data_IF_872610215435
#
_entry.id   IF_872610215435
#
_cell.length_a   1.000
_cell.length_b   1.000
_cell.length_c   1.000
_cell.angle_alpha   90.00
_cell.angle_beta   90.00
_cell.angle_gamma   90.00
#
_symmetry.space_group_name_H-M   'P 1'
#
loop_
_entity.id
_entity.type
_entity.pdbx_description
1 polymer ?
#
# COMPACT_ATOMS: atom_id res chain seq x y z
N UNK A 1 42.89 -7.17 40.02
CA UNK A 1 41.77 -5.72 39.41
C UNK A 1 41.79 -5.74 38.08
N UNK A 2 40.40 -6.16 37.89
CA UNK A 2 39.74 -6.43 36.68
C UNK A 2 39.29 -5.61 36.28
N UNK A 3 39.66 -4.05 34.96
CA UNK A 3 39.16 -3.05 35.18
C UNK A 3 37.43 -3.55 34.40
N UNK A 4 36.55 -3.51 34.92
CA UNK A 4 35.41 -3.43 34.43
C UNK A 4 35.24 -3.17 32.67
N UNK A 5 35.05 -3.52 31.88
CA UNK A 5 34.55 -3.25 30.94
C UNK A 5 33.40 -1.99 30.54
N UNK A 6 33.32 -0.42 30.32
CA UNK A 6 32.16 0.13 30.48
C UNK A 6 31.05 -0.36 29.27
N UNK A 7 30.50 -0.73 29.62
CA UNK A 7 29.05 -1.22 28.52
C UNK A 7 28.63 0.51 27.85
N UNK A 8 28.90 0.25 26.30
CA UNK A 8 28.83 1.83 25.78
C UNK A 8 27.34 1.37 26.42
N UNK A 9 27.18 2.87 26.21
CA UNK A 9 25.57 3.13 26.32
C UNK A 9 24.64 2.55 25.05
N UNK A 10 23.44 1.97 25.03
CA UNK A 10 22.71 1.31 24.13
C UNK A 10 22.29 2.47 23.13
N UNK A 11 22.28 3.42 22.90
CA UNK A 11 22.58 4.26 21.66
C UNK A 11 23.83 4.11 20.77
N UNK A 12 24.63 3.62 21.07
CA UNK A 12 26.31 3.32 20.34
C UNK A 12 26.00 2.34 19.66
N UNK A 13 25.10 1.33 19.25
CA UNK A 13 24.92 0.04 18.42
C UNK A 13 24.01 -0.10 17.61
N UNK A 14 24.07 -0.40 16.32
CA UNK A 14 23.08 -0.76 15.48
C UNK A 14 22.25 -1.40 15.45
N UNK A 15 20.84 -1.44 15.78
CA UNK A 15 19.88 -2.69 15.73
C UNK A 15 18.80 -2.04 15.33
N UNK A 16 18.19 -3.25 15.84
CA UNK A 16 16.13 -3.03 15.27
C UNK A 16 15.62 -1.42 15.98
N UNK A 17 15.47 -0.79 14.71
CA UNK A 17 14.22 0.83 15.87
C UNK A 17 13.24 0.58 15.12
N UNK A 18 11.94 0.55 15.92
CA UNK A 18 10.59 0.75 15.18
C UNK A 18 10.26 1.21 14.15
N UNK A 19 9.70 0.93 13.12
CA UNK A 19 9.37 2.69 11.92
C UNK A 19 8.73 3.00 12.55
N UNK A 20 8.40 4.92 12.03
CA UNK A 20 8.14 5.23 11.92
C UNK A 20 6.98 5.44 10.71
N UNK A 21 5.73 5.34 11.54
CA UNK A 21 4.80 5.96 10.54
C UNK A 21 3.68 7.06 9.72
N UNK A 22 3.74 7.32 8.79
CA UNK A 22 3.22 8.38 8.14
C UNK A 22 1.33 8.21 9.01
N UNK A 23 1.21 9.51 9.26
CA UNK A 23 -0.22 9.64 9.37
C UNK A 23 -1.12 9.59 8.26
N UNK A 24 -2.23 9.44 7.88
CA UNK A 24 -3.10 9.25 6.81
C UNK A 24 -4.03 11.02 6.69
N UNK A 25 -3.45 11.77 5.57
CA UNK A 25 -4.32 12.52 5.44
C UNK A 25 -5.29 12.43 3.87
N UNK A 26 -6.41 13.72 4.18
CA UNK A 26 -7.41 13.51 2.49
C UNK A 26 -6.57 14.62 1.51
N UNK A 27 -5.65 15.50 2.13
CA UNK A 27 -4.00 15.92 1.26
C UNK A 27 -3.34 16.58 1.39
N UNK A 28 -2.47 16.44 0.78
CA UNK A 28 -1.24 16.53 1.39
C UNK A 28 -0.88 18.37 1.54
N UNK A 29 -0.23 18.71 2.03
CA UNK A 29 0.03 19.84 1.83
C UNK A 29 0.93 20.47 0.67
N UNK A 30 0.43 21.97 -0.10
CA UNK A 30 1.05 22.02 -1.30
C UNK A 30 2.71 22.77 -0.70
N UNK A 31 3.13 23.20 0.23
CA UNK A 31 4.13 23.99 0.46
C UNK A 31 5.44 23.11 0.76
N UNK A 32 5.97 23.28 -0.45
CA UNK A 32 7.37 22.57 -0.96
C UNK A 32 8.84 22.90 -0.49
N UNK A 33 8.68 23.88 0.10
CA UNK A 33 9.46 24.86 1.42
C UNK A 33 10.07 23.97 2.34
N UNK A 34 8.19 23.44 2.64
CA UNK A 34 8.14 22.88 4.49
C UNK A 34 8.33 20.94 4.11
N UNK A 35 8.10 20.60 2.77
CA UNK A 35 7.48 18.75 2.62
C UNK A 35 8.23 18.58 1.47
N UNK A 36 9.33 17.26 1.88
CA UNK A 36 9.87 16.45 0.76
C UNK A 36 9.04 15.86 0.33
N UNK A 37 8.44 15.21 -1.00
CA UNK A 37 7.50 14.29 -1.47
C UNK A 37 8.43 13.01 -2.07
N UNK A 38 8.02 12.09 -1.38
CA UNK A 38 8.34 10.72 -2.25
C UNK A 38 7.19 9.94 -2.60
N UNK A 39 7.37 8.77 -3.55
CA UNK A 39 6.21 8.17 -3.66
C UNK A 39 5.57 7.04 -2.62
N UNK A 40 4.56 6.96 -2.36
CA UNK A 40 3.82 6.13 -2.02
C UNK A 40 4.21 4.59 -2.51
N UNK A 41 5.44 3.66 -2.29
CA UNK A 41 4.99 2.08 -2.33
C UNK A 41 4.12 1.62 -1.43
N UNK A 42 3.64 0.36 -2.60
CA UNK A 42 3.31 -0.54 -1.83
C UNK A 42 3.92 -1.82 -1.51
N UNK A 43 4.44 -2.00 -0.52
CA UNK A 43 5.16 -3.20 -0.40
C UNK A 43 5.35 -3.96 1.10
N UNK A 44 6.35 -4.44 1.79
CA UNK A 44 6.54 -4.58 2.73
C UNK A 44 7.49 -3.85 3.54
N UNK A 45 7.24 -3.15 4.34
CA UNK A 45 7.94 -2.35 5.00
C UNK A 45 9.28 -3.07 5.92
N UNK A 46 10.98 -2.17 5.63
CA UNK A 46 11.66 -3.40 6.45
C UNK A 46 12.56 -2.44 6.92
N UNK A 47 13.38 -2.49 8.07
CA UNK A 47 14.23 -2.13 8.78
C UNK A 47 15.34 -3.57 8.62
N UNK A 48 16.45 -2.21 7.77
CA UNK A 48 17.80 -3.40 7.55
C UNK A 48 18.64 -2.70 8.37
N UNK A 49 19.60 -4.20 9.07
CA UNK A 49 20.05 -3.99 10.34
C UNK A 49 21.24 -4.61 9.44
N UNK A 50 22.50 -3.79 9.41
CA UNK A 50 24.18 -4.60 9.77
C UNK A 50 24.83 -3.70 10.82
N UNK A 51 25.45 -4.28 12.00
CA UNK A 51 26.11 -4.62 12.76
C UNK A 51 27.25 -5.50 13.30
N UNK A 52 28.10 -5.14 13.21
CA UNK A 52 29.56 -5.94 13.67
C UNK A 52 29.60 -7.42 13.07
N UNK A 53 29.21 -7.33 11.49
CA UNK A 53 29.28 -8.70 10.66
C UNK A 53 27.97 -9.24 11.05
N UNK A 54 26.99 -9.44 11.46
CA UNK A 54 25.84 -9.69 11.70
C UNK A 54 25.28 -8.81 10.80
N UNK A 55 23.78 -9.58 9.58
CA UNK A 55 23.05 -8.67 9.41
C UNK A 55 21.68 -9.29 9.42
N UNK A 56 20.74 -8.29 9.25
CA UNK A 56 19.28 -8.37 9.44
C UNK A 56 18.31 -8.04 8.81
N UNK A 57 17.13 -8.48 8.13
CA UNK A 57 15.87 -7.88 7.61
C UNK A 57 14.91 -7.72 8.69
N UNK A 58 14.53 -6.86 9.38
CA UNK A 58 13.32 -6.78 10.14
C UNK A 58 11.94 -6.17 9.32
N UNK A 59 11.12 -7.17 9.56
CA UNK A 59 9.51 -6.63 9.24
C UNK A 59 9.32 -5.60 10.12
N UNK A 60 8.54 -5.00 10.63
CA UNK A 60 7.15 -4.21 11.26
C UNK A 60 7.37 -4.25 12.86
N UNK A 61 7.18 -5.60 13.01
CA UNK A 61 6.61 -6.42 14.09
C UNK A 61 8.09 -7.54 13.98
N UNK A 62 8.78 -6.56 13.98
CA UNK A 62 10.52 -7.38 14.55
C UNK A 62 10.81 -8.77 14.01
N UNK A 63 10.15 -8.99 13.10
CA UNK A 63 10.33 -10.80 12.42
C UNK A 63 11.50 -10.68 11.41
N UNK A 64 12.18 -11.41 11.07
CA UNK A 64 13.13 -11.49 10.59
C UNK A 64 12.79 -12.20 9.26
N UNK A 65 13.25 -11.26 7.69
CA UNK A 65 12.98 -11.93 6.56
C UNK A 65 13.88 -11.99 5.68
N UNK A 66 15.27 -12.67 6.85
CA UNK A 66 16.40 -13.04 6.30
C UNK A 66 16.53 -14.14 4.84
N UNK A 67 15.50 -15.06 5.31
CA UNK A 67 15.10 -16.62 4.22
C UNK A 67 13.93 -15.93 3.24
N UNK A 68 13.53 -15.16 3.35
CA UNK A 68 12.16 -14.53 2.24
C UNK A 68 12.49 -13.85 1.38
N UNK A 69 13.58 -12.87 1.74
CA UNK A 69 14.43 -12.06 0.63
C UNK A 69 15.97 -12.82 0.52
N UNK A 70 16.51 -13.40 0.53
CA UNK A 70 17.84 -13.78 0.03
C UNK A 70 18.52 -12.87 -0.47
N UNK A 71 18.56 -12.22 -1.81
CA UNK A 71 19.44 -11.83 -2.77
C UNK A 71 19.26 -10.41 -1.93
N UNK A 72 17.96 -9.50 -0.98
CA UNK A 72 18.65 -8.30 -0.40
C UNK A 72 19.19 -8.55 1.07
N UNK A 73 19.06 -9.64 1.32
CA UNK A 73 20.03 -9.88 2.22
C UNK A 73 21.08 -10.16 2.19
N UNK A 74 21.40 -10.89 0.96
CA UNK A 74 22.97 -10.83 0.52
C UNK A 74 23.83 -9.70 -0.04
N UNK A 75 22.62 -8.79 -0.11
CA UNK A 75 23.13 -6.72 -1.25
C UNK A 75 23.49 -6.53 0.43
N UNK A 76 22.96 -6.16 1.20
CA UNK A 76 23.27 -5.98 2.71
C UNK A 76 24.39 -6.47 3.43
N UNK A 77 24.70 -7.34 3.20
CA UNK A 77 26.13 -8.18 4.08
C UNK A 77 27.13 -7.99 3.05
N UNK A 78 26.99 -7.48 1.47
CA UNK A 78 27.75 -7.25 0.68
C UNK A 78 28.79 -5.94 0.70
N UNK A 79 27.44 -4.75 1.87
CA UNK A 79 27.79 -3.57 2.13
C UNK A 79 29.39 -3.21 2.44
N UNK A 80 29.48 -2.13 2.01
CA UNK A 80 30.87 -2.10 2.76
C UNK A 80 31.14 -1.85 4.23
N UNK A 81 30.18 -0.81 4.49
CA UNK A 81 30.35 -0.07 5.85
C UNK A 81 29.57 -1.33 7.14
N UNK A 82 30.25 -1.73 8.31
CA UNK A 82 29.98 -2.29 9.42
C UNK A 82 28.72 -2.38 9.70
N UNK A 83 28.47 -1.21 10.41
CA UNK A 83 27.17 -0.71 11.03
C UNK A 83 26.46 0.46 10.49
N UNK A 84 25.23 -0.21 10.06
CA UNK A 84 23.91 0.62 9.50
C UNK A 84 22.89 0.24 9.56
N UNK A 85 21.75 1.05 9.94
CA UNK A 85 20.41 1.00 10.13
C UNK A 85 19.99 1.72 9.08
N UNK A 86 19.34 1.20 8.13
CA UNK A 86 18.44 1.54 6.75
C UNK A 86 16.65 1.44 7.02
N UNK A 87 16.33 2.48 6.63
CA UNK A 87 14.05 2.43 6.71
C UNK A 87 14.19 2.32 5.31
N UNK A 88 13.62 1.23 4.67
CA UNK A 88 12.80 1.00 3.45
C UNK A 88 11.97 -0.16 3.05
N UNK A 89 11.38 -0.27 1.91
CA UNK A 89 9.83 -0.74 1.61
C UNK A 89 10.49 -1.72 0.59
N UNK A 90 10.29 -3.06 0.91
CA UNK A 90 10.42 -4.12 -0.32
C UNK A 90 9.32 -4.35 -1.13
N UNK A 91 9.76 -4.36 -2.60
CA UNK A 91 8.53 -4.27 -3.71
C UNK A 91 8.83 -4.63 -4.72
N UNK A 92 8.36 -5.46 -5.28
CA UNK A 92 8.09 -6.11 -6.78
C UNK A 92 7.56 -5.24 -7.41
N UNK A 93 8.39 -5.18 -8.73
CA UNK A 93 8.38 -4.29 -9.96
C UNK A 93 8.30 -4.61 -11.31
N UNK A 94 7.17 -4.01 -11.98
CA UNK A 94 6.85 -4.59 -13.32
C UNK A 94 8.14 -4.07 -14.34
N UNK A 95 7.50 -4.72 -15.14
CA UNK A 95 8.59 -4.17 -16.59
C UNK A 95 8.70 -1.96 -16.75
N UNK A 96 7.50 -1.60 -16.40
CA UNK A 96 7.09 -0.10 -16.65
C UNK A 96 7.62 0.31 -15.23
N UNK A 97 8.42 -0.21 -14.57
CA UNK A 97 8.87 0.19 -13.38
C UNK A 97 7.68 0.50 -12.47
N UNK A 98 6.27 -0.38 -12.58
CA UNK A 98 5.01 0.07 -11.19
C UNK A 98 5.39 -1.20 -9.83
N UNK A 99 4.83 -0.86 -9.09
CA UNK A 99 4.96 -1.82 -8.00
C UNK A 99 3.82 -2.47 -7.92
N UNK A 100 4.23 -3.86 -7.32
CA UNK A 100 3.26 -4.98 -7.90
C UNK A 100 2.89 -5.92 -6.62
N UNK A 101 2.19 -5.66 -5.35
CA UNK A 101 1.94 -5.88 -4.15
C UNK A 101 1.87 -7.46 -4.46
N UNK A 102 0.82 -7.91 -5.07
CA UNK A 102 0.46 -8.92 -5.37
C UNK A 102 1.52 -10.05 -5.96
N UNK A 103 2.39 -9.75 -6.67
CA UNK A 103 3.59 -10.28 -7.21
C UNK A 103 4.67 -10.81 -5.88
N UNK A 104 4.68 -9.29 -5.20
CA UNK A 104 5.30 -9.70 -3.75
C UNK A 104 5.12 -10.99 -2.70
N UNK A 105 3.15 -10.95 -2.72
CA UNK A 105 3.04 -11.68 -1.84
C UNK A 105 3.07 -13.55 -2.35
N UNK A 106 2.90 -13.51 -3.48
CA UNK A 106 3.43 -14.81 -4.46
C UNK A 106 4.87 -14.76 -5.19
N UNK A 107 5.76 -14.10 -4.08
CA UNK A 107 6.76 -14.10 -4.64
C UNK A 107 7.46 -15.31 -4.89
N UNK A 108 7.26 -16.32 -4.30
CA UNK A 108 7.76 -17.45 -4.77
C UNK A 108 7.61 -18.29 -6.19
N UNK A 109 6.50 -17.61 -6.49
CA UNK A 109 6.44 -17.95 -8.35
C UNK A 109 6.28 -16.95 -8.83
N UNK A 110 6.12 -15.34 -8.84
CA UNK A 110 6.79 -14.53 -9.68
C UNK A 110 8.01 -14.14 -10.44
N UNK A 111 8.11 -13.86 -11.62
CA UNK A 111 9.20 -13.45 -12.11
C UNK A 111 9.36 -12.03 -12.29
N UNK A 112 9.25 -11.63 -11.23
CA UNK A 112 9.40 -9.47 -11.53
C UNK A 112 9.93 -9.98 -10.47
N UNK A 113 11.19 -8.56 -10.75
CA UNK A 113 12.50 -8.40 -9.77
C UNK A 113 11.98 -7.80 -8.71
N UNK A 114 12.55 -7.78 -7.64
CA UNK A 114 11.85 -7.59 -6.64
C UNK A 114 13.36 -6.51 -5.87
N UNK A 115 12.84 -5.54 -5.62
CA UNK A 115 13.93 -4.20 -4.53
C UNK A 115 13.62 -4.10 -3.66
N UNK A 116 14.79 -3.53 -2.86
CA UNK A 116 14.68 -3.00 -1.40
C UNK A 116 14.85 -1.43 -1.60
N UNK A 117 13.80 -0.35 -1.68
CA UNK A 117 14.05 0.86 -1.65
C UNK A 117 13.90 1.81 -0.79
N UNK A 118 15.46 2.01 -0.48
CA UNK A 118 15.85 2.90 0.79
C UNK A 118 15.12 4.04 1.08
N UNK A 119 14.31 4.51 1.63
CA UNK A 119 14.25 6.19 2.09
C UNK A 119 14.98 6.24 3.35
N UNK A 120 15.21 5.97 3.97
CA UNK A 120 15.74 6.56 5.36
C UNK A 120 17.03 6.04 6.35
N UNK A 121 18.19 6.73 6.72
CA UNK A 121 19.25 6.33 7.17
C UNK A 121 19.14 6.69 8.83
N UNK A 122 18.83 6.04 9.73
CA UNK A 122 18.82 5.44 11.28
C UNK A 122 19.86 5.57 12.31
N UNK A 123 20.85 4.86 11.39
CA UNK A 123 22.10 4.90 11.78
C UNK A 123 23.12 4.51 11.08
N UNK A 124 24.48 5.01 11.42
CA UNK A 124 25.78 4.81 10.41
C UNK A 124 26.84 5.55 11.48
N UNK A 125 27.95 4.54 10.95
CA UNK A 125 29.03 4.91 11.73
C UNK A 125 29.22 5.15 12.60
N UNK A 126 28.47 4.45 13.81
CA UNK A 126 28.64 4.75 15.64
C UNK A 126 28.07 6.04 15.78
N UNK A 127 26.61 6.46 15.08
CA UNK A 127 25.93 7.52 15.68
C UNK A 127 24.31 6.87 14.83
N UNK A 128 23.73 7.52 16.25
CA UNK A 128 22.08 7.03 15.71
C UNK A 128 21.86 8.81 14.79
N UNK A 129 20.98 8.39 14.23
CA UNK A 129 20.35 9.91 13.59
C UNK A 129 19.45 10.30 13.72
N UNK A 130 18.17 9.41 14.68
CA UNK A 130 16.58 9.53 15.36
C UNK A 130 16.91 11.10 15.69
N UNK A 131 17.22 11.87 16.46
CA UNK A 131 17.53 13.44 16.29
C UNK A 131 17.46 14.76 15.24
N UNK A 132 18.30 13.71 15.04
CA UNK A 132 18.87 14.59 12.97
C UNK A 132 17.68 15.09 12.15
N UNK A 133 17.89 15.78 11.75
CA UNK A 133 17.01 16.39 10.71
C UNK A 133 17.01 15.57 9.59
N UNK A 134 15.66 15.15 8.85
CA UNK A 134 15.71 14.52 7.64
C UNK A 134 16.60 14.77 6.45
N UNK A 135 16.66 15.80 6.18
CA UNK A 135 18.05 16.24 5.40
C UNK A 135 19.03 15.67 5.40
N UNK A 136 19.40 15.62 6.84
CA UNK A 136 21.02 14.99 7.69
C UNK A 136 20.88 13.66 7.48
N UNK A 137 19.92 12.99 7.71
CA UNK A 137 19.91 11.38 7.08
C UNK A 137 20.02 11.42 5.79
N UNK A 138 19.16 11.72 5.15
CA UNK A 138 19.15 11.46 3.48
C UNK A 138 20.67 11.99 3.03
N UNK A 139 21.34 12.80 3.75
CA UNK A 139 22.49 13.26 3.17
C UNK A 139 23.24 11.88 3.68
N UNK A 140 23.50 11.22 4.38
CA UNK A 140 24.01 9.75 4.89
C UNK A 140 23.09 8.49 4.22
N UNK A 141 22.05 8.61 3.65
CA UNK A 141 21.64 7.51 3.02
C UNK A 141 22.30 7.88 1.67
N UNK A 142 22.36 8.89 1.04
CA UNK A 142 22.98 9.33 -0.44
C UNK A 142 24.33 8.48 -0.69
N UNK A 143 25.07 9.18 0.48
CA UNK A 143 26.35 8.40 0.79
C UNK A 143 26.91 6.71 0.64
N UNK A 144 25.58 6.48 1.51
CA UNK A 144 25.84 4.53 1.42
C UNK A 144 25.22 4.23 0.37
N UNK A 145 24.77 4.74 -0.53
CA UNK A 145 23.79 4.10 -1.35
C UNK A 145 24.91 4.23 -2.70
N UNK A 146 26.07 4.97 -2.83
CA UNK A 146 26.77 4.58 -3.46
C UNK A 146 27.64 3.06 -3.51
N UNK A 147 26.94 2.56 -2.18
CA UNK A 147 27.99 1.22 -2.32
C UNK A 147 26.28 0.49 -2.65
N UNK A 148 25.36 0.53 -3.00
CA UNK A 148 24.37 -0.31 -2.93
C UNK A 148 24.43 -1.24 -4.26
N UNK A 149 24.27 -2.11 -4.10
CA UNK A 149 24.53 -3.35 -5.09
C UNK A 149 23.02 -3.90 -5.25
N UNK A 150 22.51 -4.12 -7.01
CA UNK A 150 20.87 -4.66 -7.02
C UNK A 150 20.67 -6.02 -6.14
N UNK A 151 19.87 -5.90 -5.67
CA UNK A 151 18.77 -5.13 -5.47
C UNK A 151 18.40 -4.17 -4.64
N UNK A 152 19.26 -3.52 -3.98
CA UNK A 152 19.29 -2.20 -3.05
C UNK A 152 19.19 -1.15 -4.29
N UNK A 153 18.46 -0.36 -3.56
CA UNK A 153 18.03 1.30 -4.28
C UNK A 153 17.38 2.26 -3.78
N UNK A 154 18.25 3.57 -3.78
CA UNK A 154 17.48 4.22 -2.98
C UNK A 154 16.11 4.91 -3.56
N UNK A 155 15.39 5.72 -2.93
CA UNK A 155 13.79 5.97 -3.28
C UNK A 155 14.10 7.22 -3.90
N UNK A 156 13.23 7.31 -4.79
CA UNK A 156 13.43 8.61 -5.86
C UNK A 156 12.23 9.83 -4.61
N UNK A 157 12.80 10.68 -4.96
CA UNK A 157 12.59 11.83 -4.31
C UNK A 157 12.27 12.42 -5.37
N UNK A 158 10.60 13.49 -5.22
CA UNK A 158 10.40 14.54 -6.31
C UNK A 158 11.17 15.64 -6.08
N UNK A 159 11.95 16.27 -6.64
CA UNK A 159 12.37 17.99 -6.78
C UNK A 159 11.56 19.09 -6.19
N UNK A 160 12.55 20.11 -5.93
CA UNK A 160 11.97 20.95 -5.06
C UNK A 160 10.67 21.93 -5.94
N UNK A 161 11.29 22.02 -7.42
CA UNK A 161 10.34 22.76 -8.35
C UNK A 161 9.38 22.03 -8.85
N UNK A 162 9.16 20.46 -8.70
CA UNK A 162 7.56 19.92 -8.93
C UNK A 162 6.60 20.45 -7.39
N UNK A 163 5.83 20.76 -7.93
CA UNK A 163 4.59 21.06 -7.30
C UNK A 163 3.98 19.75 -6.98
N UNK A 164 2.80 19.80 -5.87
CA UNK A 164 2.30 19.07 -5.44
C UNK A 164 1.36 18.12 -6.52
N UNK A 165 0.91 18.61 -7.41
CA UNK A 165 -0.58 18.33 -8.00
C UNK A 165 0.68 18.00 -9.43
N UNK A 166 1.19 18.53 -9.72
CA UNK A 166 2.48 17.67 -10.59
C UNK A 166 2.83 16.31 -10.32
N UNK A 167 3.47 16.04 -8.80
CA UNK A 167 3.43 14.93 -8.75
C UNK A 167 2.77 14.08 -8.01
N UNK A 168 1.22 14.21 -8.11
CA UNK A 168 0.00 13.64 -7.83
C UNK A 168 0.13 13.35 -9.40
N UNK A 169 0.56 14.42 -10.65
CA UNK A 169 -0.38 13.18 -11.79
C UNK A 169 0.60 12.39 -12.13
N UNK A 170 2.48 12.29 -11.56
CA UNK A 170 2.87 11.65 -12.28
C UNK A 170 2.49 10.04 -11.88
N UNK A 171 2.53 9.84 -10.12
CA UNK A 171 1.89 9.10 -9.46
C UNK A 171 0.71 7.69 -9.95
N UNK A 172 -0.46 8.70 -10.18
CA UNK A 172 -1.34 8.51 -10.94
C UNK A 172 -1.27 7.66 -11.62
N UNK A 173 -0.01 8.39 -13.15
CA UNK A 173 -0.24 7.67 -14.28
C UNK A 173 0.76 6.61 -14.00
N UNK A 174 2.09 6.81 -13.46
CA UNK A 174 2.44 5.09 -13.12
C UNK A 174 1.56 3.88 -12.13
N UNK A 175 0.73 4.38 -11.86
CA UNK A 175 0.12 3.46 -11.09
C UNK A 175 0.95 3.44 -9.64
N UNK A 176 1.56 4.58 -8.79
CA UNK A 176 1.88 4.31 -7.77
C UNK A 176 0.90 4.50 -7.03
N UNK A 177 0.87 3.48 -5.56
CA UNK A 177 0.07 3.57 -3.94
C UNK A 177 -0.66 5.32 -4.24
N UNK A 178 0.11 5.95 -4.19
CA UNK A 178 -0.05 7.55 -3.28
C UNK A 178 1.54 8.34 -3.32
N UNK A 179 1.33 9.21 -2.29
CA UNK A 179 2.75 10.20 -2.26
C UNK A 179 2.82 10.02 -0.29
N UNK A 180 3.85 10.43 -0.06
CA UNK A 180 4.38 10.53 1.33
C UNK A 180 5.00 12.27 1.46
N UNK A 181 4.39 13.03 2.14
CA UNK A 181 5.09 13.89 2.20
C UNK A 181 6.26 14.21 3.89
N UNK A 182 6.77 14.12 3.71
CA UNK A 182 7.73 14.38 4.77
C UNK A 182 8.17 15.63 5.58
N UNK A 183 8.01 16.14 6.72
CA UNK A 183 8.49 17.67 7.25
C UNK A 183 10.18 17.41 7.15
N UNK A 184 9.88 19.15 6.10
CA UNK A 184 11.64 19.23 6.26
C UNK A 184 12.39 19.60 8.07
N UNK A 185 13.24 19.33 7.99
CA UNK A 185 13.96 19.26 9.36
C UNK A 185 13.30 18.21 10.57
N UNK A 186 12.44 17.75 10.18
CA UNK A 186 12.10 16.37 11.24
C UNK A 186 12.65 15.46 11.40
N UNK A 187 12.95 15.00 12.62
CA UNK A 187 13.45 13.87 13.54
C UNK A 187 12.66 12.66 13.05
N UNK A 188 13.42 11.42 13.32
CA UNK A 188 12.61 10.33 13.39
C UNK A 188 12.12 9.82 14.61
N UNK A 189 10.55 9.61 14.61
CA UNK A 189 9.76 9.09 15.77
C UNK A 189 9.94 7.85 16.20
N UNK A 190 10.52 6.87 16.89
CA UNK A 190 10.10 5.43 16.38
C UNK A 190 8.99 4.99 16.66
N UNK A 191 7.79 4.18 15.80
CA UNK A 191 7.25 3.23 16.98
C UNK A 191 5.85 3.80 16.50
N UNK A 192 5.66 4.98 16.66
CA UNK A 192 4.15 5.86 16.55
C UNK A 192 3.99 6.57 14.95
N UNK A 193 2.75 6.34 14.98
CA UNK A 193 2.23 7.39 13.78
C UNK A 193 2.53 9.01 14.32
N UNK A 194 3.03 10.06 12.81
CA UNK A 194 3.94 11.36 13.44
C UNK A 194 3.37 12.21 12.45
N UNK A 195 2.52 12.71 12.27
CA UNK A 195 2.41 14.34 11.62
C UNK A 195 3.43 15.10 10.93
N UNK A 196 4.66 14.62 11.59
CA UNK A 196 6.14 15.15 10.73
C UNK A 196 6.27 14.32 9.02
N UNK A 197 5.21 13.40 8.85
CA UNK A 197 5.03 12.41 7.91
C UNK A 197 3.87 12.29 7.63
N UNK A 198 2.93 12.51 6.54
CA UNK A 198 1.91 12.49 6.05
C UNK A 198 1.83 11.57 4.71
N UNK A 199 0.66 10.74 4.69
CA UNK A 199 0.39 10.03 3.46
C UNK A 199 -0.74 10.12 2.62
N UNK A 200 -0.93 10.17 1.55
CA UNK A 200 -2.04 10.22 0.90
C UNK A 200 -2.18 9.29 -0.55
N UNK A 201 -3.18 8.35 -0.46
CA UNK A 201 -3.28 7.22 -1.13
C UNK A 201 -4.65 8.03 -2.20
N UNK A 202 -3.90 7.39 -3.40
CA UNK A 202 -4.38 7.99 -5.12
C UNK A 202 -5.34 6.60 -5.49
N UNK A 203 -6.41 6.19 -4.93
CA UNK A 203 -7.44 5.01 -5.19
C UNK A 203 -7.76 5.42 -6.74
N UNK A 204 -8.15 4.12 -7.64
CA UNK A 204 -8.91 4.33 -8.58
C UNK A 204 -10.05 4.47 -8.90
N UNK A 205 -10.25 4.87 -9.44
CA UNK A 205 -11.94 5.14 -9.74
C UNK A 205 -12.46 3.92 -10.81
N UNK A 206 -13.34 3.73 -10.75
CA UNK A 206 -14.49 2.61 -12.00
C UNK A 206 -15.74 2.29 -11.93
N UNK A 207 -17.03 2.27 -13.09
CA UNK A 207 -17.83 1.63 -13.46
C UNK A 207 -18.24 0.30 -12.88
N UNK A 208 -18.75 -0.12 -12.01
CA UNK A 208 -19.15 -1.55 -12.05
C UNK A 208 -21.21 -1.52 -12.02
N UNK A 209 -21.38 -2.10 -12.52
CA UNK A 209 -22.51 -3.05 -12.30
C UNK A 209 -23.16 -3.74 -11.32
N UNK A 210 -24.45 -3.39 -10.49
CA UNK A 210 -25.08 -3.79 -9.70
C UNK A 210 -25.81 -5.05 -10.40
N UNK A 211 -25.34 -6.54 -9.71
CA UNK A 211 -26.24 -7.45 -9.98
C UNK A 211 -26.75 -7.99 -8.92
N UNK A 212 -26.60 -7.68 -7.56
CA UNK A 212 -27.50 -8.43 -6.62
C UNK A 212 -27.14 -7.22 -5.20
N UNK A 213 -27.75 -8.01 -4.54
CA UNK A 213 -27.25 -7.35 -2.70
C UNK A 213 -27.66 -8.87 -1.85
N UNK A 214 -26.69 -8.64 -0.33
CA UNK A 214 -27.09 -9.08 0.77
C UNK A 214 -27.86 -8.41 1.69
N UNK A 215 -29.28 -8.47 1.80
CA UNK A 215 -29.95 -8.35 2.68
C UNK A 215 -29.46 -7.51 4.21
N UNK A 216 -29.53 -6.54 4.76
CA UNK A 216 -29.27 -6.16 6.05
C UNK A 216 -30.39 -5.44 6.90
N UNK A 217 -30.32 -5.12 8.06
CA UNK A 217 -30.48 -4.21 8.86
C UNK A 217 -31.20 -2.78 8.30
N UNK A 218 -30.72 -2.20 7.16
CA UNK A 218 -31.46 -1.05 6.28
C UNK A 218 -31.79 -1.18 5.02
N UNK A 219 -32.20 -2.46 4.93
CA UNK A 219 -32.29 -2.86 3.39
C UNK A 219 -31.16 -3.52 2.53
N UNK A 220 -29.91 -3.15 2.39
CA UNK A 220 -28.90 -3.68 2.17
C UNK A 220 -27.71 -3.77 2.68
N UNK A 221 -27.61 -4.81 2.93
CA UNK A 221 -26.33 -4.77 3.89
C UNK A 221 -24.78 -5.00 3.17
N UNK A 222 -25.00 -5.87 1.92
CA UNK A 222 -23.44 -5.71 1.09
C UNK A 222 -24.53 -5.83 -0.45
N UNK A 223 -23.53 -5.25 -1.15
CA UNK A 223 -23.50 -5.14 -2.54
C UNK A 223 -22.82 -6.19 -3.72
N UNK A 224 -23.36 -6.75 -4.72
CA UNK A 224 -22.72 -7.42 -5.65
C UNK A 224 -22.44 -6.87 -6.50
N UNK A 225 -20.94 -6.32 -7.01
CA UNK A 225 -21.02 -5.98 -8.52
C UNK A 225 -20.16 -6.53 -8.98
N UNK A 226 -20.30 -6.25 -10.69
CA UNK A 226 -19.47 -6.84 -11.68
C UNK A 226 -18.91 -6.33 -13.00
N UNK A 227 -18.66 -6.87 -13.84
CA UNK A 227 -18.44 -5.90 -15.34
C UNK A 227 -18.30 -6.96 -16.09
N UNK A 228 -18.89 -6.34 -17.40
CA UNK A 228 -19.00 -7.06 -18.72
C UNK A 228 -17.57 -7.59 -19.40
N UNK A 229 -17.66 -8.60 -19.72
CA UNK A 229 -16.59 -9.22 -20.56
C UNK A 229 -17.32 -10.51 -20.94
N UNK A 230 -17.28 -10.22 -22.46
CA UNK A 230 -17.39 -10.81 -24.08
C UNK A 230 -19.07 -10.86 -23.82
N UNK A 231 -19.94 -10.14 -23.45
CA UNK A 231 -21.51 -9.72 -23.09
C UNK A 231 -22.11 -10.65 -22.03
N UNK A 232 -21.03 -11.33 -20.98
CA UNK A 232 -21.17 -11.83 -19.62
C UNK A 232 -20.97 -10.70 -18.42
N UNK A 233 -21.69 -10.60 -17.49
CA UNK A 233 -21.72 -9.86 -16.33
C UNK A 233 -21.16 -10.98 -15.27
N UNK A 234 -19.60 -10.53 -14.89
CA UNK A 234 -18.59 -11.13 -14.01
C UNK A 234 -18.23 -10.84 -12.88
N UNK A 235 -19.11 -11.23 -12.02
CA UNK A 235 -18.74 -11.23 -10.40
C UNK A 235 -17.57 -10.65 -9.85
N UNK A 236 -17.37 -8.92 -9.53
CA UNK A 236 -16.31 -9.01 -9.30
C UNK A 236 -15.74 -8.44 -7.84
N UNK A 237 -16.98 -8.35 -6.89
CA UNK A 237 -16.63 -7.79 -5.69
C UNK A 237 -17.74 -7.76 -4.44
N UNK A 238 -17.88 -8.80 -3.75
CA UNK A 238 -18.98 -7.50 -2.39
C UNK A 238 -18.14 -6.69 -1.86
N UNK A 239 -19.91 -5.45 -1.90
CA UNK A 239 -19.09 -4.43 -1.36
C UNK A 239 -20.19 -3.60 -0.10
N UNK A 240 -19.34 -4.05 0.82
CA UNK A 240 -19.73 -3.05 2.32
C UNK A 240 -18.85 -2.00 2.31
N UNK A 241 -17.65 -1.43 2.28
CA UNK A 241 -17.25 -0.17 2.68
C UNK A 241 -17.85 0.76 1.70
N UNK A 242 -17.88 2.29 2.05
CA UNK A 242 -18.51 3.02 1.70
C UNK A 242 -20.34 3.15 1.77
N UNK A 243 -20.34 1.61 2.04
CA UNK A 243 -22.11 1.85 1.89
C UNK A 243 -22.39 2.18 3.83
N UNK A 244 -23.59 3.32 3.78
CA UNK A 244 -23.95 3.80 5.54
C UNK A 244 -24.86 4.23 5.33
N UNK A 245 -25.23 4.43 7.00
CA UNK A 245 -26.95 4.86 7.23
C UNK A 245 -27.47 5.79 5.95
N UNK A 246 -27.02 6.88 6.01
CA UNK A 246 -27.42 8.07 4.86
C UNK A 246 -27.32 7.20 3.35
N UNK A 247 -26.36 6.82 2.61
CA UNK A 247 -26.50 6.29 1.05
C UNK A 247 -27.03 5.04 1.07
N UNK A 248 -27.56 3.93 1.88
CA UNK A 248 -27.95 2.72 2.17
C UNK A 248 -29.58 2.93 1.60
N UNK A 249 -30.60 3.70 2.12
CA UNK A 249 -31.81 4.14 1.64
C UNK A 249 -32.08 4.11 0.22
N UNK A 250 -31.05 5.22 -0.21
CA UNK A 250 -31.16 5.98 -1.49
C UNK A 250 -30.47 4.75 -2.65
N UNK A 251 -29.49 3.85 -2.04
CA UNK A 251 -29.11 2.75 -2.86
C UNK A 251 -30.47 1.47 -2.93
N UNK A 252 -30.95 0.84 -2.15
CA UNK A 252 -31.66 0.57 -1.95
C UNK A 252 -33.41 1.52 -2.89
N UNK A 253 -33.64 2.14 -2.84
CA UNK A 253 -34.92 2.65 -3.43
C UNK A 253 -34.38 2.73 -5.41
N UNK A 254 -33.11 3.00 -5.20
CA UNK A 254 -32.64 2.49 -6.55
C UNK A 254 -32.68 1.53 -7.45
N UNK A 255 -32.77 0.55 -6.33
CA UNK A 255 -32.61 -0.99 -6.80
C UNK A 255 -33.49 -1.92 -6.44
N UNK A 256 -34.72 -1.08 -5.81
CA UNK A 256 -35.86 -2.46 -5.15
C UNK A 256 -36.59 -2.87 -6.31
N UNK A 257 -37.03 -1.69 -7.47
CA UNK A 257 -37.85 -2.22 -8.77
C UNK A 257 -36.98 -3.08 -9.91
N UNK A 258 -35.59 -3.17 -9.75
CA UNK A 258 -35.00 -4.17 -10.38
C UNK A 258 -34.71 -5.70 -10.21
N UNK A 259 -35.61 -6.29 -9.00
CA UNK A 259 -35.20 -7.46 -8.21
C UNK A 259 -35.62 -8.98 -9.37
N UNK A 260 -35.34 -9.50 -9.72
CA UNK A 260 -35.28 -10.80 -10.33
C UNK A 260 -35.11 -12.50 -9.61
N UNK A 261 -35.10 -12.94 -10.32
CA UNK A 261 -35.49 -14.90 -9.50
C UNK A 261 -34.22 -15.24 -10.44
N UNK A 262 -33.50 -14.42 -12.00
CA UNK A 262 -32.64 -15.24 -12.17
C UNK A 262 -31.12 -14.69 -11.97
N UNK A 263 -29.97 -14.88 -11.35
CA UNK A 263 -28.50 -14.83 -10.85
C UNK A 263 -27.72 -14.36 -12.06
N UNK A 264 -27.57 -13.12 -11.93
CA UNK A 264 -26.63 -12.50 -13.49
C UNK A 264 -25.34 -12.85 -14.07
N UNK A 265 -24.72 -13.10 -12.78
CA UNK A 265 -22.95 -13.56 -12.90
C UNK A 265 -22.94 -14.58 -13.38
N UNK A 266 -22.08 -14.50 -14.18
CA UNK A 266 -21.49 -15.56 -15.69
C UNK A 266 -20.25 -17.20 -14.49
N UNK A 267 -19.73 -16.11 -13.82
CA UNK A 267 -18.85 -16.62 -12.69
C UNK A 267 -19.14 -17.24 -11.19
N UNK A 268 -20.76 -17.09 -11.10
CA UNK A 268 -20.88 -17.85 -9.56
C UNK A 268 -21.54 -19.03 -9.84
N UNK A 269 -21.55 -20.07 -8.49
CA UNK A 269 -20.75 -19.66 -7.71
C UNK A 269 -19.37 -19.51 -7.60
N UNK A 270 -18.64 -19.21 -6.57
CA UNK A 270 -17.24 -19.17 -5.86
C UNK A 270 -16.89 -20.82 -5.26
N UNK A 271 -15.61 -20.49 -5.17
CA UNK A 271 -15.23 -22.34 -4.28
C UNK A 271 -14.88 -20.90 -2.56
N UNK A 272 -15.11 -21.86 -1.59
CA UNK A 272 -14.70 -20.65 -0.28
C UNK A 272 -13.66 -20.09 -0.50
N UNK A 273 -13.55 -18.75 0.17
CA UNK A 273 -12.19 -18.23 0.99
C UNK A 273 -12.97 -16.65 1.13
N UNK A 274 -12.05 -15.69 1.70
CA UNK A 274 -12.53 -14.58 2.26
C UNK A 274 -13.51 -14.35 1.23
N UNK A 275 -14.49 -13.46 1.74
CA UNK A 275 -15.66 -12.49 0.76
C UNK A 275 -15.66 -12.98 -0.32
N UNK A 276 -15.48 -14.75 -0.52
CA UNK A 276 -16.36 -15.19 -1.51
C UNK A 276 -17.87 -15.15 -1.89
N UNK A 277 -18.87 -15.57 -2.86
CA UNK A 277 -20.25 -15.82 -2.93
C UNK A 277 -20.17 -17.03 -2.89
N UNK A 278 -20.45 -17.97 -2.15
CA UNK A 278 -20.40 -19.73 -2.19
C UNK A 278 -22.09 -19.95 -2.49
N UNK A 279 -22.03 -21.25 -2.82
CA UNK A 279 -23.73 -20.96 -2.67
C UNK A 279 -24.90 -20.95 -1.74
N UNK A 280 -24.16 -21.60 -0.19
CA UNK A 280 -24.76 -20.88 0.48
C UNK A 280 -25.32 -19.20 0.77
N UNK A 281 -23.90 -18.66 0.56
CA UNK A 281 -24.27 -17.00 0.35
C UNK A 281 -25.23 -16.88 -1.01
N UNK A 282 -25.19 -17.22 -1.60
CA UNK A 282 -26.32 -17.54 -2.91
C UNK A 282 -27.00 -17.22 -2.60
N UNK A 283 -27.84 -17.80 -1.33
CA UNK A 283 -28.99 -18.20 -0.85
C UNK A 283 -29.37 -16.90 -0.11
N UNK A 284 -28.63 -16.28 0.34
CA UNK A 284 -29.18 -15.35 1.15
C UNK A 284 -29.18 -13.89 -0.01
N UNK A 285 -28.71 -14.07 -1.28
CA UNK A 285 -29.19 -12.63 -2.06
C UNK A 285 -30.15 -12.97 -2.87
N UNK A 286 -30.32 -11.25 -2.82
CA UNK A 286 -31.22 -10.57 -3.66
C UNK A 286 -31.02 -10.26 -5.32
N UNK A 287 -30.60 -10.92 -6.27
CA UNK A 287 -30.63 -10.64 -7.65
C UNK A 287 -31.50 -9.65 -8.48
N UNK A 288 -30.57 -8.80 -9.13
CA UNK A 288 -30.98 -7.74 -9.95
C UNK A 288 -30.71 -7.94 -11.20
N UNK A 289 -31.85 -7.27 -11.53
CA UNK A 289 -31.37 -7.12 -13.27
C UNK A 289 -30.15 -5.99 -14.13
N UNK A 290 -29.39 -6.41 -14.46
CA UNK A 290 -27.92 -5.39 -14.33
C UNK A 290 -27.90 -4.31 -15.37
N UNK A 291 -29.39 -3.58 -14.49
CA UNK A 291 -29.36 -2.36 -15.12
C UNK A 291 -29.10 -0.68 -14.29
N UNK A 292 -28.87 -0.91 -13.14
CA UNK A 292 -28.18 -0.17 -12.54
C UNK A 292 -26.58 -0.23 -12.25
N UNK A 293 -25.98 1.01 -11.93
CA UNK A 293 -24.25 0.63 -12.03
C UNK A 293 -23.73 1.95 -10.77
N UNK A 294 -22.60 1.32 -10.35
CA UNK A 294 -22.17 2.38 -9.35
C UNK A 294 -20.72 2.48 -9.82
N UNK A 295 -20.10 4.03 -9.13
CA UNK A 295 -19.11 4.56 -9.24
C UNK A 295 -18.17 3.60 -7.71
N UNK A 296 -17.17 3.16 -7.94
CA UNK A 296 -16.77 2.17 -6.70
C UNK A 296 -14.71 2.85 -6.87
N UNK A 297 -14.70 3.34 -6.23
CA UNK A 297 -13.12 3.44 -5.59
C UNK A 297 -12.53 2.72 -5.27
N UNK A 298 -10.62 2.17 -5.67
CA UNK A 298 -10.60 1.32 -5.25
C UNK A 298 -8.81 1.19 -5.59
N UNK A 299 -8.04 0.72 -4.63
CA UNK A 299 -6.51 0.83 -4.48
C UNK A 299 -6.13 0.17 -5.94
N UNK A 300 -6.41 -1.12 -6.32
CA UNK A 300 -6.17 -2.05 -7.37
C UNK A 300 -6.88 -2.84 -7.68
N UNK A 301 -6.83 -3.56 -9.03
CA UNK A 301 -7.10 -4.53 -9.43
C UNK A 301 -6.38 -5.96 -9.03
N UNK A 302 -6.61 -7.13 -8.57
CA UNK A 302 -5.73 -8.21 -8.37
C UNK A 302 -5.73 -9.64 -10.28
N UNK A 303 -4.67 -10.11 -10.53
CA UNK A 303 -4.74 -11.00 -11.81
C UNK A 303 -5.92 -11.31 -11.53
N UNK A 304 -6.60 -11.98 -10.74
CA UNK A 304 -7.90 -12.52 -10.65
C UNK A 304 -9.29 -11.59 -10.61
N UNK A 305 -8.82 -10.37 -11.12
CA UNK A 305 -9.74 -8.88 -11.32
C UNK A 305 -10.50 -8.52 -10.40
N UNK A 306 -10.19 -9.13 -9.06
CA UNK A 306 -10.56 -8.77 -8.07
C UNK A 306 -10.40 -7.40 -7.86
N UNK A 307 -11.18 -6.54 -7.01
CA UNK A 307 -10.98 -5.28 -6.34
C UNK A 307 -10.23 -5.37 -4.84
N UNK A 308 -8.94 -4.15 -4.53
CA UNK A 308 -8.92 -4.54 -3.02
C UNK A 308 -9.00 -3.52 -3.00
N UNK A 309 -8.94 -2.92 -1.26
CA UNK A 309 -10.06 -2.12 -0.57
C UNK A 309 -10.78 -1.11 -1.19
N UNK A 310 -11.39 -2.15 -1.84
CA UNK A 310 -12.87 -1.52 -3.26
C UNK A 310 -13.70 -0.91 -2.10
N UNK A 311 -14.12 1.02 -2.29
CA UNK A 311 -15.78 1.67 -2.06
C UNK A 311 -16.49 2.06 -2.28
N UNK A 312 -17.70 1.61 -2.04
CA UNK A 312 -18.91 2.83 -2.84
C UNK A 312 -18.75 4.30 -2.42
N UNK A 313 -19.00 4.73 -3.69
CA UNK A 313 -18.96 6.16 -3.76
C UNK A 313 -20.36 6.69 -3.89
N UNK A 314 -20.71 6.31 -5.37
CA UNK A 314 -22.18 7.18 -5.16
C UNK A 314 -23.00 6.15 -6.56
N UNK A 315 -24.46 5.83 -6.54
CA UNK A 315 -24.70 5.46 -7.98
C UNK A 315 -24.24 6.54 -9.18
N UNK A 316 -24.17 5.79 -10.32
CA UNK A 316 -24.33 6.06 -11.69
C UNK A 316 -25.84 6.58 -11.90
N UNK A 317 -25.93 7.57 -13.07
CA UNK A 317 -27.37 7.14 -13.94
C UNK A 317 -27.53 5.95 -14.70
N UNK A 318 -28.97 5.40 -14.42
CA UNK A 318 -28.89 4.06 -15.51
C UNK A 318 -28.83 4.52 -16.98
N UNK A 319 -28.19 3.55 -17.87
CA UNK A 319 -27.78 3.68 -19.38
C UNK A 319 -29.01 4.62 -20.33
N UNK A 320 -29.93 5.02 -19.75
CA UNK A 320 -30.91 4.90 -20.72
C UNK A 320 -31.60 6.75 -20.37
N UNK A 321 -30.95 7.61 -19.52
CA UNK A 321 -31.10 8.99 -19.15
C UNK A 321 -29.63 9.90 -19.81
N UNK A 322 -30.66 10.40 -20.74
CA UNK A 322 -29.17 11.23 -21.57
C UNK A 322 -29.77 12.64 -21.55
#
# INVERSE_FOLDING_TARGET
MQKGAREKPLKDVARFIPPMKPTMVSQLPDDRSKWLLEPKLDGYRVIAVKSSGHSNLYSIDAKIYNSEFRDIFAALTKLMHKDVVLDGEIVAVEPNGRPNFNALQNRRSTKLPIYYVVFDCLYFKGRDFLDKPIEERKKYLAQIAQDFVKPMQPVFEFGEDIDRDTAITVVRRTNIEGLVAKRRGSRYEPGGESDLWLKQRFNQEGKFVIGGYIPGSKGIGELLIGEYRENKLHFIKRLNAGLNQFNRPEVFKAVQDLKTKEMPFANLPERRGPHSVTEEVMMECVWLKPEQSAEVEFVERTPTARLRHASFRRLLPCSGEK
#
